data_IF_732704347769
#
_entry.id   IF_732704347769
#
_cell.length_a   1.000
_cell.length_b   1.000
_cell.length_c   1.000
_cell.angle_alpha   90.00
_cell.angle_beta   90.00
_cell.angle_gamma   90.00
#
_symmetry.space_group_name_H-M   'P 1'
#
loop_
_entity.id
_entity.type
_entity.pdbx_description
1 polymer ?
#
# COMPACT_ATOMS: atom_id res chain seq x y z
N UNK A 1 12.22 -1.50 12.92
CA UNK A 1 10.98 -2.94 13.78
C UNK A 1 10.79 -2.14 14.70
N UNK A 2 9.42 -1.74 14.48
CA UNK A 2 8.56 -1.45 16.24
C UNK A 2 7.97 -2.41 17.15
N UNK A 3 9.37 -2.78 17.80
CA UNK A 3 9.05 -3.90 18.63
C UNK A 3 8.01 -4.34 19.59
N UNK A 4 7.41 -2.66 20.14
CA UNK A 4 6.64 -2.80 21.10
C UNK A 4 5.68 -1.44 21.39
N UNK A 5 4.68 -1.75 20.69
CA UNK A 5 3.53 -0.85 21.13
C UNK A 5 2.43 -0.86 21.82
N UNK A 6 2.00 0.43 22.97
CA UNK A 6 0.87 0.25 23.68
C UNK A 6 -0.16 1.18 23.92
N UNK A 7 -0.97 1.03 24.51
CA UNK A 7 -2.14 2.02 24.89
C UNK A 7 -2.20 2.16 26.50
N UNK A 8 -2.16 3.16 26.56
CA UNK A 8 -2.14 3.56 27.97
C UNK A 8 -3.55 3.69 28.58
N UNK A 9 -3.62 3.61 30.19
CA UNK A 9 -4.97 4.49 30.69
C UNK A 9 -4.69 5.55 31.55
N UNK A 10 -5.27 6.65 31.81
CA UNK A 10 -5.02 7.33 33.31
C UNK A 10 -5.26 6.45 34.41
N UNK A 11 -4.50 6.40 36.02
CA UNK A 11 -4.66 6.08 36.59
C UNK A 11 -4.48 7.20 37.81
N UNK A 12 -5.67 7.41 38.59
CA UNK A 12 -5.29 8.25 39.96
C UNK A 12 -4.42 7.48 41.00
N UNK A 13 -4.02 8.39 41.77
CA UNK A 13 -3.18 7.95 42.77
C UNK A 13 -2.90 9.10 43.59
N UNK A 14 -2.98 8.30 44.89
CA UNK A 14 -2.30 9.32 46.09
C UNK A 14 -1.16 9.74 45.90
N UNK A 15 -0.38 10.82 46.38
CA UNK A 15 0.52 10.54 46.57
C UNK A 15 1.17 10.84 48.39
N UNK A 16 2.98 10.48 48.75
CA UNK A 16 2.98 10.98 49.68
C UNK A 16 2.94 11.84 50.95
N UNK A 17 2.14 12.76 50.01
CA UNK A 17 1.76 13.81 50.76
C UNK A 17 0.58 14.07 50.70
N UNK A 18 -0.44 13.00 50.26
CA UNK A 18 -1.36 12.95 50.35
C UNK A 18 -2.44 13.52 49.31
N UNK A 19 -1.89 14.55 48.18
CA UNK A 19 -2.31 14.81 47.13
C UNK A 19 -3.04 13.77 46.06
N UNK A 20 -3.90 13.65 45.82
CA UNK A 20 -4.68 12.84 44.54
C UNK A 20 -4.05 13.58 43.14
N UNK A 21 -3.51 12.76 42.27
CA UNK A 21 -2.61 12.86 40.98
C UNK A 21 -2.83 11.70 40.46
N UNK A 22 -2.53 12.03 38.81
CA UNK A 22 -2.55 11.38 38.05
C UNK A 22 -1.52 11.08 37.30
N UNK A 23 -1.62 9.56 36.96
CA UNK A 23 -0.32 8.79 36.06
C UNK A 23 -0.42 8.33 34.69
N UNK A 24 -0.11 8.19 33.68
CA UNK A 24 -0.45 7.21 32.70
C UNK A 24 0.25 5.66 33.02
N UNK A 25 -0.49 5.04 32.67
CA UNK A 25 0.08 3.57 33.02
C UNK A 25 -0.46 2.69 31.80
N UNK A 26 0.48 1.45 31.72
CA UNK A 26 -0.14 0.66 30.67
C UNK A 26 -1.22 0.08 30.65
N UNK A 27 -1.79 0.14 29.31
CA UNK A 27 -2.98 -0.92 29.67
C UNK A 27 -2.97 -1.89 29.02
N UNK A 28 -2.44 -1.69 27.60
CA UNK A 28 -2.49 -2.97 26.77
C UNK A 28 -1.09 -3.39 25.99
N UNK A 29 -0.07 -3.97 25.41
CA UNK A 29 0.64 -4.26 24.81
C UNK A 29 0.53 -5.17 23.35
N UNK A 30 0.84 -4.38 21.80
CA UNK A 30 1.09 -4.63 21.36
C UNK A 30 2.33 -5.23 20.20
N UNK A 31 2.51 -6.23 19.40
CA UNK A 31 3.44 -6.74 18.68
C UNK A 31 3.00 -6.17 17.59
N UNK A 32 3.76 -5.27 17.09
CA UNK A 32 4.25 -4.38 15.68
C UNK A 32 5.00 -4.98 14.25
N UNK A 33 4.68 -4.91 13.37
CA UNK A 33 5.64 -5.70 12.10
C UNK A 33 5.50 -4.56 11.29
N UNK A 34 6.54 -3.51 10.79
CA UNK A 34 6.35 -3.02 9.80
C UNK A 34 6.85 -4.00 8.26
N UNK A 35 5.73 -3.30 7.83
CA UNK A 35 5.47 -4.66 6.48
C UNK A 35 5.73 -3.80 4.90
N UNK A 36 6.29 -4.33 3.94
CA UNK A 36 5.80 -3.67 2.48
C UNK A 36 5.44 -4.78 2.01
N UNK A 37 4.23 -4.26 0.87
CA UNK A 37 3.86 -5.20 -0.32
C UNK A 37 4.04 -4.36 -1.45
N UNK A 38 4.58 -5.24 -2.08
CA UNK A 38 4.13 -4.45 -3.67
C UNK A 38 4.02 -5.30 -4.60
N UNK A 39 2.72 -4.91 -5.46
CA UNK A 39 2.30 -5.61 -6.78
C UNK A 39 3.13 -4.68 -7.74
N UNK A 40 2.98 -5.80 -8.73
CA UNK A 40 3.48 -5.58 -10.40
C UNK A 40 2.30 -6.23 -11.10
N UNK A 41 1.93 -5.46 -12.16
CA UNK A 41 1.25 -5.99 -13.25
C UNK A 41 1.82 -5.55 -14.50
N UNK A 42 2.20 -6.58 -15.67
CA UNK A 42 2.76 -6.23 -16.42
C UNK A 42 1.56 -6.71 -18.04
N UNK A 43 1.94 -6.46 -18.95
CA UNK A 43 1.40 -7.01 -20.28
C UNK A 43 2.63 -7.42 -21.19
N UNK A 44 2.42 -7.97 -22.24
CA UNK A 44 3.12 -8.23 -23.19
C UNK A 44 2.32 -8.61 -24.51
N UNK A 45 2.05 -7.87 -25.63
CA UNK A 45 0.95 -8.04 -26.83
C UNK A 45 2.01 -8.34 -27.79
N UNK A 46 2.25 -9.14 -28.48
CA UNK A 46 3.27 -9.41 -29.52
C UNK A 46 2.55 -9.13 -30.90
N UNK A 47 2.73 -8.74 -32.16
CA UNK A 47 1.57 -8.38 -33.02
C UNK A 47 2.32 -8.63 -34.56
N UNK A 48 1.54 -9.30 -35.36
CA UNK A 48 1.92 -8.89 -36.74
C UNK A 48 0.67 -8.37 -37.34
N UNK A 49 1.56 -7.66 -38.15
CA UNK A 49 0.59 -7.60 -39.46
C UNK A 49 1.17 -8.05 -40.68
N UNK A 50 -0.13 -8.95 -41.53
CA UNK A 50 0.16 -9.72 -42.36
C UNK A 50 -0.51 -9.40 -44.01
N UNK A 51 0.06 -9.39 -44.87
CA UNK A 51 -0.14 -9.03 -46.61
C UNK A 51 -1.37 -10.45 -46.76
N UNK A 52 -2.24 -10.29 -46.60
CA UNK A 52 -3.67 -11.44 -46.89
C UNK A 52 -3.82 -12.12 -48.54
N UNK A 53 -3.49 -10.84 -49.18
CA UNK A 53 -2.98 -11.32 -50.90
C UNK A 53 -1.94 -12.38 -51.01
N UNK A 54 -0.87 -12.22 -49.91
CA UNK A 54 0.79 -12.25 -50.44
C UNK A 54 1.19 -13.53 -49.11
N UNK A 55 0.58 -13.58 -48.28
CA UNK A 55 0.67 -14.11 -46.61
C UNK A 55 2.04 -13.43 -46.03
N UNK A 56 2.85 -12.51 -46.55
CA UNK A 56 3.86 -11.96 -45.90
C UNK A 56 3.64 -10.94 -44.95
N UNK A 57 4.84 -11.12 -43.87
CA UNK A 57 4.50 -10.31 -42.70
C UNK A 57 5.02 -8.49 -43.00
N UNK A 58 4.26 -7.90 -43.43
CA UNK A 58 4.43 -6.32 -43.22
C UNK A 58 5.36 -5.60 -42.27
N UNK A 59 4.88 -6.10 -40.92
CA UNK A 59 5.19 -5.30 -39.75
C UNK A 59 5.47 -6.80 -38.55
N UNK A 60 6.29 -6.20 -37.82
CA UNK A 60 5.90 -6.91 -36.35
C UNK A 60 6.87 -6.17 -35.58
N UNK A 61 5.98 -6.52 -34.04
CA UNK A 61 6.68 -5.84 -32.92
C UNK A 61 6.31 -6.26 -31.73
N UNK A 62 6.39 -6.16 -30.52
CA UNK A 62 5.78 -6.06 -29.00
C UNK A 62 5.53 -4.46 -28.47
N UNK A 63 4.57 -5.06 -27.65
CA UNK A 63 3.75 -3.80 -26.72
C UNK A 63 3.63 -4.27 -25.76
N UNK A 64 4.34 -3.51 -24.68
CA UNK A 64 4.44 -3.80 -23.27
C UNK A 64 4.78 -2.39 -22.27
N UNK A 65 3.69 -2.83 -21.06
CA UNK A 65 3.55 -1.68 -20.16
C UNK A 65 3.76 -2.82 -18.85
N UNK A 66 4.26 -2.06 -18.08
CA UNK A 66 3.77 -2.72 -16.42
C UNK A 66 3.32 -1.18 -15.83
N UNK A 67 2.83 -1.80 -14.90
CA UNK A 67 2.31 -0.43 -13.65
C UNK A 67 2.72 -1.37 -12.23
N UNK A 68 3.25 -0.62 -11.42
CA UNK A 68 3.55 -1.37 -10.10
C UNK A 68 3.28 0.09 -9.01
N UNK A 69 2.55 -0.87 -7.93
CA UNK A 69 1.91 -0.15 -6.57
C UNK A 69 2.29 -0.56 -5.26
N UNK A 70 3.11 0.45 -4.63
CA UNK A 70 3.65 -0.46 -3.00
C UNK A 70 3.10 0.36 -1.93
N UNK A 71 2.97 -0.64 -0.65
CA UNK A 71 2.04 0.02 -0.10
C UNK A 71 3.18 -0.68 1.48
N UNK A 72 2.96 0.48 2.15
CA UNK A 72 3.82 0.73 3.64
C UNK A 72 3.04 0.60 4.47
N UNK A 73 2.59 -0.51 5.34
CA UNK A 73 1.84 -0.77 6.95
C UNK A 73 2.50 -1.37 7.83
N UNK A 74 1.79 -0.77 9.05
CA UNK A 74 2.44 -1.72 10.45
C UNK A 74 1.04 -2.91 10.46
N UNK A 75 1.88 -3.86 10.51
CA UNK A 75 1.20 -4.80 10.77
C UNK A 75 0.95 -5.10 12.58
N UNK A 76 -0.21 -5.49 12.83
CA UNK A 76 -0.16 -5.51 14.32
C UNK A 76 -1.36 -6.58 14.85
N UNK A 77 -0.20 -7.50 16.33
CA UNK A 77 -1.71 -8.11 16.49
C UNK A 77 -2.65 -7.98 17.38
N UNK A 78 -4.20 -8.95 17.28
CA UNK A 78 -5.38 -8.47 18.09
C UNK A 78 -5.39 -6.96 18.28
N UNK A 79 -5.78 -6.21 16.76
CA UNK A 79 -6.44 -5.56 16.63
C UNK A 79 -7.96 -5.71 16.85
N UNK A 80 -8.33 -4.06 18.12
CA UNK A 80 -9.31 -4.01 18.83
C UNK A 80 -10.18 -2.79 18.89
N UNK A 81 -9.79 -2.14 17.47
CA UNK A 81 -10.49 -0.57 17.34
C UNK A 81 -10.14 0.47 17.88
N UNK A 82 -8.78 0.17 18.42
CA UNK A 82 -8.02 1.04 19.22
C UNK A 82 -7.52 2.21 17.89
N UNK A 83 -7.60 3.17 18.10
CA UNK A 83 -7.23 4.27 17.57
C UNK A 83 -5.46 4.75 17.20
N UNK A 84 -5.16 4.55 16.28
CA UNK A 84 -3.46 4.68 15.95
C UNK A 84 -3.03 5.59 16.95
N UNK A 85 -3.27 7.08 16.84
CA UNK A 85 -3.22 8.34 17.52
C UNK A 85 -3.20 8.03 19.52
N UNK A 86 -4.28 7.11 19.34
CA UNK A 86 -3.87 6.85 21.26
C UNK A 86 -2.79 5.74 21.88
N UNK A 87 -2.13 5.18 21.21
CA UNK A 87 -1.11 4.09 20.93
C UNK A 87 0.57 5.27 21.01
N UNK A 88 1.27 4.36 21.87
CA UNK A 88 2.17 4.71 22.21
C UNK A 88 3.40 3.98 22.59
N UNK A 89 4.59 4.57 22.63
CA UNK A 89 6.03 3.50 22.72
C UNK A 89 6.48 4.06 24.20
N UNK A 90 6.57 3.09 24.47
CA UNK A 90 7.22 2.89 26.05
C UNK A 90 9.08 3.15 26.02
N UNK A 91 9.48 4.40 26.51
CA UNK A 91 10.69 4.91 26.38
C UNK A 91 10.93 4.81 27.77
N UNK A 92 11.98 3.36 28.33
CA UNK A 92 11.56 3.50 29.81
C UNK A 92 10.46 3.78 30.77
N UNK A 93 10.85 4.41 31.65
CA UNK A 93 9.58 4.59 32.35
C UNK A 93 8.24 5.49 32.00
N UNK A 94 8.61 5.87 30.77
CA UNK A 94 7.83 7.40 30.05
C UNK A 94 7.13 6.87 28.48
N UNK A 95 5.98 7.41 28.62
CA UNK A 95 5.26 6.68 27.24
C UNK A 95 5.11 8.09 26.45
N UNK A 96 5.67 7.75 25.17
CA UNK A 96 5.86 8.47 24.42
C UNK A 96 4.84 8.57 23.30
N UNK A 97 4.48 9.33 22.49
CA UNK A 97 3.93 9.51 21.07
C UNK A 97 3.87 8.84 20.14
N UNK A 98 3.69 7.50 19.33
CA UNK A 98 3.81 7.49 17.62
C UNK A 98 4.47 8.67 17.29
N UNK A 99 4.94 8.35 16.27
CA UNK A 99 5.81 9.24 15.25
C UNK A 99 4.34 9.71 14.39
N UNK A 100 4.57 10.49 13.44
CA UNK A 100 3.18 10.76 12.34
C UNK A 100 3.32 9.97 11.40
N UNK A 101 4.73 8.94 10.98
CA UNK A 101 4.79 8.10 10.15
C UNK A 101 4.09 6.61 10.32
N UNK A 102 4.63 6.64 11.69
CA UNK A 102 4.60 4.98 12.25
C UNK A 102 2.73 5.14 12.29
N UNK A 103 1.94 6.36 12.62
CA UNK A 103 0.80 6.62 12.51
C UNK A 103 0.23 6.38 11.49
N UNK A 104 0.76 7.20 10.48
CA UNK A 104 -0.22 6.93 8.92
C UNK A 104 0.02 5.61 8.40
N UNK A 105 1.07 4.67 8.58
CA UNK A 105 1.67 3.65 8.14
C UNK A 105 0.59 2.13 9.22
N UNK A 106 0.14 2.83 10.22
CA UNK A 106 -0.73 1.77 11.13
C UNK A 106 -2.31 2.15 10.81
N UNK A 107 -2.68 3.49 10.19
CA UNK A 107 -3.81 3.45 9.30
C UNK A 107 -3.91 3.25 7.82
N UNK A 108 -3.22 2.70 7.18
CA UNK A 108 -3.16 2.51 6.08
C UNK A 108 -3.73 0.77 5.61
N UNK A 109 -3.53 -0.32 7.05
CA UNK A 109 -4.05 -1.35 7.22
C UNK A 109 -5.40 -1.58 6.65
N UNK A 110 -6.49 -0.37 7.54
CA UNK A 110 -7.74 -0.48 6.84
C UNK A 110 -8.42 -0.04 5.23
N UNK A 111 -7.12 0.53 4.82
CA UNK A 111 -7.59 1.16 3.58
C UNK A 111 -6.77 -0.23 2.66
N UNK A 112 -5.92 -0.88 3.19
CA UNK A 112 -5.56 -2.17 2.34
C UNK A 112 -6.34 -3.50 2.13
N UNK A 113 -7.37 -3.39 2.66
CA UNK A 113 -8.17 -4.54 2.95
C UNK A 113 -8.57 -5.18 1.74
N UNK A 114 -8.31 -4.38 0.09
CA UNK A 114 -8.73 -4.83 -0.88
C UNK A 114 -7.26 -4.99 -1.86
N UNK A 115 -6.79 -6.17 -1.60
CA UNK A 115 -5.78 -6.79 -3.15
C UNK A 115 -6.00 -6.50 -4.12
N UNK A 116 -7.62 -6.31 -4.23
CA UNK A 116 -8.54 -6.18 -5.40
C UNK A 116 -8.19 -4.79 -5.99
N UNK A 117 -8.59 -3.65 -5.36
CA UNK A 117 -8.16 -2.46 -5.65
C UNK A 117 -7.40 -2.06 -6.48
N UNK A 118 -6.15 -2.01 -5.78
CA UNK A 118 -4.59 -2.36 -6.37
C UNK A 118 -4.15 -2.44 -7.78
N UNK A 119 -5.03 -4.35 -7.79
CA UNK A 119 -4.95 -4.97 -9.28
C UNK A 119 -6.15 -3.89 -10.27
N UNK A 120 -7.27 -3.73 -9.71
CA UNK A 120 -8.49 -3.30 -10.67
C UNK A 120 -7.49 -1.93 -11.07
N UNK A 121 -6.98 -1.35 -10.16
CA UNK A 121 -6.34 -0.05 -10.37
C UNK A 121 -5.19 -0.09 -12.00
N UNK A 122 -4.30 -1.09 -11.57
CA UNK A 122 -3.48 -1.47 -12.59
C UNK A 122 -4.25 -2.17 -13.92
N UNK A 123 -5.37 -2.52 -13.58
CA UNK A 123 -6.18 -3.49 -14.85
C UNK A 123 -6.36 -1.98 -15.91
N UNK A 124 -7.20 -1.13 -15.09
CA UNK A 124 -7.95 0.14 -15.73
C UNK A 124 -6.68 0.90 -16.42
N UNK A 125 -5.77 1.03 -15.65
CA UNK A 125 -4.47 2.19 -16.37
C UNK A 125 -3.87 1.13 -17.76
N UNK A 126 -3.66 0.04 -17.63
CA UNK A 126 -3.29 -1.13 -18.44
C UNK A 126 -4.20 -0.89 -19.98
N UNK A 127 -5.49 -1.34 -19.45
CA UNK A 127 -6.84 -1.30 -20.26
C UNK A 127 -6.79 -0.23 -20.81
N UNK A 128 -6.23 1.23 -20.94
CA UNK A 128 -6.41 2.27 -21.07
C UNK A 128 -5.19 2.93 -22.17
N UNK A 129 -4.21 2.43 -21.95
CA UNK A 129 -2.70 2.52 -22.41
C UNK A 129 -2.87 1.55 -23.48
N UNK A 130 -3.04 0.76 -23.60
CA UNK A 130 -2.65 -1.22 -24.67
C UNK A 130 -3.77 -0.08 -25.90
N UNK A 131 -4.95 0.23 -25.88
CA UNK A 131 -6.04 0.43 -27.26
C UNK A 131 -5.04 1.66 -27.74
N UNK A 132 -3.93 2.50 -27.11
CA UNK A 132 -3.76 3.51 -27.72
C UNK A 132 -2.50 3.34 -28.34
N UNK A 133 -1.64 2.80 -28.08
CA UNK A 133 -0.34 2.02 -28.47
C UNK A 133 -0.98 1.26 -29.31
N UNK A 134 -1.50 0.56 -29.54
CA UNK A 134 -1.86 -0.19 -30.62
C UNK A 134 -3.04 0.66 -31.17
N UNK A 135 -3.68 1.48 -31.74
CA UNK A 135 -4.17 2.32 -32.41
C UNK A 135 -2.99 3.21 -32.93
N UNK A 136 -1.79 3.79 -32.16
CA UNK A 136 -0.31 4.48 -32.80
C UNK A 136 0.20 3.11 -33.55
N UNK A 137 0.67 1.86 -32.98
CA UNK A 137 1.20 1.26 -34.35
C UNK A 137 0.57 0.93 -35.74
N UNK A 138 -0.99 1.06 -35.39
CA UNK A 138 -1.57 0.89 -37.03
C UNK A 138 -1.31 2.50 -37.61
N UNK A 139 -1.39 3.48 -36.86
CA UNK A 139 -1.27 4.77 -37.69
C UNK A 139 -0.46 4.89 -38.90
N UNK A 140 0.30 4.03 -38.20
CA UNK A 140 1.79 4.16 -39.39
C UNK A 140 1.21 2.76 -40.71
N UNK A 141 0.31 2.38 -40.21
CA UNK A 141 -0.69 1.83 -41.67
C UNK A 141 -1.35 2.49 -42.45
N UNK A 142 -0.65 3.27 -43.35
CA UNK A 142 -1.50 3.45 -44.76
C UNK A 142 -1.33 2.52 -45.76
N UNK A 143 -2.68 1.99 -46.03
CA UNK A 143 -2.40 0.71 -47.15
C UNK A 143 -2.78 2.10 -48.29
N UNK A 144 -1.18 1.79 -48.68
CA UNK A 144 -0.85 2.23 -50.02
C UNK A 144 -1.86 2.22 -50.94
N UNK A 145 -2.45 2.57 -51.72
CA UNK A 145 -3.37 2.37 -52.63
C UNK A 145 -2.22 1.52 -53.85
#
# INVERSE_FOLDING_TARGET
MLSKVVSTQRQEYTDSDGKKKRREVLKKSYKTNRVKISTEMAYLLTYRIVNTLTGNIIRSGDIDAADSDKVDFINWNRYDGVNPSNLRIRDGSKFKRLSSDDRKAMGARSTHKTTDEMLKWGAGRIGREMPKEFLEALKHYSPTR
#
